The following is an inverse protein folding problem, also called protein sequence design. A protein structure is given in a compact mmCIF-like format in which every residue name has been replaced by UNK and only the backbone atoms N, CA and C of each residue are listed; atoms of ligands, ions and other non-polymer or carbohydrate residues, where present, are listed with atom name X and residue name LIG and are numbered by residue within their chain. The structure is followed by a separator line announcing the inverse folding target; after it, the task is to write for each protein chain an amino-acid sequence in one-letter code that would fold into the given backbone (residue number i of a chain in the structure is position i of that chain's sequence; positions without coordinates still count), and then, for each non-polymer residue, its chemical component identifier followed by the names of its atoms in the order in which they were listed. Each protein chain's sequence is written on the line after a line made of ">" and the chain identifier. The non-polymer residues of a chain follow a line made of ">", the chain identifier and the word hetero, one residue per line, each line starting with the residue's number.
data_IF_230605787857
#
_entry.id   IF_230605787857
#
_cell.length_a   1.000
_cell.length_b   1.000
_cell.length_c   1.000
_cell.angle_alpha   90.00
_cell.angle_beta   90.00
_cell.angle_gamma   90.00
#
_symmetry.space_group_name_H-M   'P 1'
#
loop_
_entity.id
_entity.type
_entity.pdbx_description
1 polymer ?
#
# COMPACT_ATOMS: atom_id res chain seq x y z
N UNK A 1 -35.83 -62.33 -25.67
CA UNK A 1 -37.12 -62.81 -25.37
C UNK A 1 -37.36 -63.47 -23.87
N UNK A 2 -38.40 -62.99 -23.04
CA UNK A 2 -39.03 -62.04 -22.97
C UNK A 2 -38.47 -61.58 -21.53
N UNK A 3 -39.02 -60.93 -20.55
CA UNK A 3 -40.38 -60.25 -20.41
C UNK A 3 -40.17 -59.07 -19.58
N UNK A 4 -41.37 -58.27 -20.33
CA UNK A 4 -41.78 -57.31 -19.65
C UNK A 4 -42.66 -57.34 -18.32
N UNK A 5 -42.06 -56.31 -17.36
CA UNK A 5 -43.31 -55.92 -16.21
C UNK A 5 -43.20 -54.75 -15.57
N UNK A 6 -43.94 -53.39 -15.66
CA UNK A 6 -43.77 -52.56 -14.94
C UNK A 6 -45.00 -52.60 -13.51
N UNK A 7 -44.26 -52.05 -12.83
CA UNK A 7 -45.52 -51.98 -11.79
C UNK A 7 -46.12 -50.54 -11.55
N UNK A 8 -47.34 -50.15 -11.61
CA UNK A 8 -48.48 -49.04 -10.99
C UNK A 8 -47.94 -47.77 -10.19
N UNK A 9 -48.60 -47.24 -10.67
CA UNK A 9 -48.42 -45.77 -9.71
C UNK A 9 -49.76 -46.10 -8.41
N UNK A 10 -49.72 -45.38 -7.19
CA UNK A 10 -50.92 -45.38 -6.77
C UNK A 10 -50.57 -43.44 -6.58
N UNK A 11 -52.43 -43.37 -6.77
CA UNK A 11 -53.05 -42.33 -6.55
C UNK A 11 -52.46 -41.04 -5.63
N UNK A 12 -52.34 -40.13 -5.24
CA UNK A 12 -51.86 -39.20 -4.52
C UNK A 12 -53.18 -38.40 -4.28
N UNK A 13 -53.48 -37.85 -2.79
CA UNK A 13 -54.33 -36.62 -2.40
C UNK A 13 -54.55 -35.91 -3.10
N UNK A 14 -55.90 -35.21 -3.31
CA UNK A 14 -56.52 -33.57 -3.19
C UNK A 14 -55.82 -32.93 -2.61
N UNK A 15 -55.52 -32.10 -3.52
CA UNK A 15 -54.97 -30.54 -2.47
C UNK A 15 -56.15 -30.10 -2.38
N UNK A 16 -56.31 -28.57 -1.46
CA UNK A 16 -57.46 -28.13 -1.01
C UNK A 16 -56.87 -26.78 -1.89
N UNK A 17 -57.87 -25.61 -2.79
CA UNK A 17 -58.04 -24.65 -3.41
C UNK A 17 -57.53 -23.34 -2.20
N UNK A 18 -56.18 -22.61 -2.59
CA UNK A 18 -56.03 -21.56 -2.01
C UNK A 18 -57.07 -20.53 -2.29
N UNK A 19 -57.15 -20.09 -2.02
CA UNK A 19 -57.42 -18.59 -2.17
C UNK A 19 -56.20 -17.63 -2.64
N UNK A 20 -56.47 -16.63 -3.59
CA UNK A 20 -55.83 -15.36 -3.79
C UNK A 20 -55.84 -14.12 -3.18
N UNK A 21 -54.63 -14.11 -2.40
CA UNK A 21 -54.96 -12.70 -1.87
C UNK A 21 -54.78 -11.57 -2.88
N UNK A 22 -55.65 -10.81 -2.55
CA UNK A 22 -55.96 -9.05 -3.49
C UNK A 22 -54.42 -8.41 -3.61
N UNK A 23 -54.58 -8.12 -5.08
CA UNK A 23 -53.08 -7.01 -5.25
C UNK A 23 -53.53 -5.80 -5.03
N UNK A 24 -52.70 -6.03 -3.47
CA UNK A 24 -52.29 -4.45 -3.66
C UNK A 24 -51.25 -3.64 -3.97
N UNK A 25 -51.64 -2.95 -5.05
CA UNK A 25 -50.61 -1.95 -5.98
C UNK A 25 -49.50 -1.61 -4.89
N UNK A 26 -48.12 -1.46 -4.75
CA UNK A 26 -46.69 -0.74 -4.07
C UNK A 26 -47.00 0.65 -4.47
N UNK A 27 -47.64 1.66 -2.88
CA UNK A 27 -47.56 3.26 -3.03
C UNK A 27 -46.29 3.36 -3.42
N UNK A 28 -46.20 4.02 -4.54
CA UNK A 28 -44.59 4.97 -5.20
C UNK A 28 -44.77 5.74 -4.16
N UNK A 29 -43.99 5.32 -2.59
CA UNK A 29 -43.57 6.55 -2.42
C UNK A 29 -42.37 7.96 -3.27
N UNK A 30 -43.03 8.80 -3.25
CA UNK A 30 -42.15 9.74 -4.51
C UNK A 30 -41.12 10.58 -3.13
N UNK A 31 -40.31 9.99 -3.59
CA UNK A 31 -39.17 10.60 -3.46
C UNK A 31 -39.16 12.48 -3.53
N UNK A 32 -39.76 12.99 -2.50
CA UNK A 32 -39.89 14.00 -2.65
C UNK A 32 -38.13 15.09 -2.46
N UNK A 33 -37.27 15.33 -3.98
CA UNK A 33 -36.36 15.97 -3.72
C UNK A 33 -36.19 17.14 -3.16
N UNK A 34 -36.59 17.83 -2.15
CA UNK A 34 -36.58 18.87 -1.25
C UNK A 34 -35.01 19.02 -0.99
N UNK A 35 -34.27 20.23 -0.94
CA UNK A 35 -32.82 20.02 -0.23
C UNK A 35 -32.74 19.74 0.39
N UNK A 36 -32.00 18.34 0.56
CA UNK A 36 -31.38 17.89 2.00
C UNK A 36 -30.79 19.35 3.41
N UNK A 37 -30.91 19.23 4.22
CA UNK A 37 -30.52 20.52 4.85
C UNK A 37 -29.24 20.78 5.11
N UNK A 38 -29.14 21.29 4.53
CA UNK A 38 -27.58 21.88 4.41
C UNK A 38 -26.54 21.84 6.11
N UNK A 39 -25.77 20.50 6.22
CA UNK A 39 -25.32 20.30 7.63
C UNK A 39 -24.62 21.54 7.72
N UNK A 40 -24.69 22.00 9.16
CA UNK A 40 -23.96 23.16 9.53
C UNK A 40 -22.09 22.73 9.36
N UNK A 41 -21.66 23.67 9.00
CA UNK A 41 -20.13 23.47 8.78
C UNK A 41 -19.53 22.79 10.37
N UNK A 42 -19.73 23.11 11.22
CA UNK A 42 -19.06 22.05 12.17
C UNK A 42 -19.77 20.58 12.64
N UNK A 43 -20.97 20.04 12.07
CA UNK A 43 -21.50 19.00 11.61
C UNK A 43 -20.50 17.74 10.68
N UNK A 44 -20.02 18.79 9.77
CA UNK A 44 -19.45 17.67 8.67
C UNK A 44 -18.48 16.66 9.07
N UNK A 45 -18.52 15.72 8.61
CA UNK A 45 -17.52 14.29 8.82
C UNK A 45 -16.68 15.18 8.21
N UNK A 46 -15.28 14.32 8.95
CA UNK A 46 -14.25 13.80 8.40
C UNK A 46 -13.35 12.98 7.47
N UNK A 47 -13.69 13.74 6.35
CA UNK A 47 -13.36 12.40 4.95
C UNK A 47 -11.55 11.79 5.20
N UNK A 48 -11.61 10.31 4.99
CA UNK A 48 -10.25 9.49 4.94
C UNK A 48 -10.47 8.91 4.01
N UNK A 49 -9.62 9.38 2.92
CA UNK A 49 -9.79 8.79 1.52
C UNK A 49 -8.79 7.13 1.60
N UNK A 50 -8.92 6.22 1.69
CA UNK A 50 -8.11 5.22 1.80
C UNK A 50 -8.18 4.51 3.13
N UNK A 51 -8.74 3.05 2.85
CA UNK A 51 -8.93 1.89 3.65
C UNK A 51 -7.47 1.28 4.27
N UNK A 52 -6.43 1.84 4.54
CA UNK A 52 -5.50 0.89 4.13
C UNK A 52 -5.40 1.46 5.85
N UNK A 53 -3.56 0.63 6.31
CA UNK A 53 -3.47 0.98 7.47
C UNK A 53 -3.33 2.14 8.38
N UNK A 54 -3.08 3.18 7.35
CA UNK A 54 -3.29 4.71 7.64
C UNK A 54 -4.50 5.19 8.10
N UNK A 55 -5.27 5.13 6.97
CA UNK A 55 -6.65 5.66 6.94
C UNK A 55 -7.53 5.04 8.11
N UNK A 56 -7.72 3.80 8.51
CA UNK A 56 -7.95 2.83 9.55
C UNK A 56 -7.50 3.86 10.65
N UNK A 57 -6.55 4.00 10.57
CA UNK A 57 -5.35 4.40 12.03
C UNK A 57 -6.36 5.63 12.45
N UNK A 58 -6.52 6.68 11.31
CA UNK A 58 -6.67 7.59 11.28
C UNK A 58 -8.20 7.84 11.87
N UNK A 59 -9.49 7.03 11.40
CA UNK A 59 -10.61 6.86 11.53
C UNK A 59 -10.79 6.96 13.09
N UNK A 60 -10.00 5.31 13.50
CA UNK A 60 -10.28 5.12 14.52
C UNK A 60 -9.90 6.15 15.83
N UNK A 61 -9.02 7.16 15.73
CA UNK A 61 -7.82 8.05 15.77
C UNK A 61 -9.17 9.12 16.55
N UNK A 62 -9.40 9.37 15.34
CA UNK A 62 -10.99 10.26 15.60
C UNK A 62 -12.16 10.12 15.99
N UNK A 63 -12.69 9.05 15.71
CA UNK A 63 -13.71 8.18 16.71
C UNK A 63 -13.22 8.15 18.01
N UNK A 64 -12.31 7.88 18.59
CA UNK A 64 -11.83 7.94 19.92
C UNK A 64 -11.85 9.17 20.78
N UNK A 65 -11.94 10.70 20.05
CA UNK A 65 -12.52 11.95 20.25
C UNK A 65 -13.76 12.27 20.02
N UNK A 66 -14.71 11.56 19.51
CA UNK A 66 -15.72 11.54 19.81
C UNK A 66 -16.32 12.37 17.84
N UNK A 67 -15.19 12.62 17.07
CA UNK A 67 -15.42 13.33 15.95
C UNK A 67 -15.57 12.13 14.98
N UNK A 68 -16.88 12.33 13.77
CA UNK A 68 -17.14 11.18 13.18
C UNK A 68 -16.14 11.13 11.78
N UNK A 69 -15.37 10.45 11.36
CA UNK A 69 -14.82 10.28 10.35
C UNK A 69 -15.38 8.93 9.31
N UNK A 70 -15.08 9.43 8.22
CA UNK A 70 -15.87 8.29 7.11
C UNK A 70 -14.88 8.21 5.92
N UNK A 71 -14.65 6.56 6.31
CA UNK A 71 -13.50 6.59 5.46
C UNK A 71 -13.78 5.86 4.05
N UNK A 72 -13.38 6.60 2.81
CA UNK A 72 -14.12 6.41 1.62
C UNK A 72 -12.62 4.89 0.88
N UNK A 73 -13.38 4.16 0.82
CA UNK A 73 -12.22 3.52 0.15
C UNK A 73 -12.81 2.63 -1.32
N UNK A 74 -12.08 2.59 -2.35
CA UNK A 74 -12.30 2.57 -3.59
C UNK A 74 -12.46 1.12 -4.32
N UNK A 75 -11.66 0.12 -3.39
CA UNK A 75 -11.95 -1.01 -3.30
C UNK A 75 -13.07 -1.72 -2.98
N UNK A 76 -13.38 -3.05 -3.32
CA UNK A 76 -14.81 -3.79 -2.23
C UNK A 76 -14.86 -3.93 -0.71
N UNK A 77 -13.28 -3.95 -0.28
CA UNK A 77 -12.55 -3.80 1.20
C UNK A 77 -12.04 -3.12 1.30
N UNK A 78 -11.72 -2.90 2.65
CA UNK A 78 -10.25 -2.80 3.17
C UNK A 78 -8.87 -3.06 3.23
N UNK A 79 -7.83 -2.56 3.03
CA UNK A 79 -6.73 -3.40 3.24
C UNK A 79 -5.87 -3.96 1.33
N UNK A 80 -6.63 -3.45 0.60
CA UNK A 80 -6.56 -3.96 -0.67
C UNK A 80 -5.84 -4.26 -1.58
N UNK A 81 -4.82 -3.19 -0.99
CA UNK A 81 -3.58 -2.78 -1.60
C UNK A 81 -2.35 -4.08 -1.11
N UNK A 82 -2.57 -4.61 -0.02
CA UNK A 82 -2.07 -5.77 0.71
C UNK A 82 -2.29 -7.19 0.38
N UNK A 83 -3.82 -7.14 -0.15
CA UNK A 83 -4.07 -8.27 -0.87
C UNK A 83 -3.23 -8.56 -1.97
N UNK A 84 -2.93 -7.65 -2.32
CA UNK A 84 -2.44 -7.44 -3.95
C UNK A 84 -1.22 -8.23 -4.40
N UNK A 85 -0.25 -8.00 -3.08
CA UNK A 85 1.05 -8.56 -2.79
C UNK A 85 1.12 -9.92 -3.02
N UNK A 86 2.57 -10.38 -3.16
CA UNK A 86 3.02 -11.62 -3.43
C UNK A 86 2.95 -12.27 -2.21
N UNK A 87 2.84 -13.65 -2.66
CA UNK A 87 2.45 -14.59 -1.79
C UNK A 87 3.19 -14.46 -0.38
N UNK A 88 4.26 -14.40 -0.79
CA UNK A 88 5.79 -14.76 0.49
C UNK A 88 5.90 -13.88 1.37
N UNK A 89 5.21 -12.14 0.94
CA UNK A 89 5.67 -11.28 1.70
C UNK A 89 5.20 -11.19 3.17
N UNK A 90 6.11 -10.79 3.72
CA UNK A 90 6.15 -10.59 5.11
C UNK A 90 6.61 -9.09 5.68
N UNK A 91 5.98 -8.36 6.77
CA UNK A 91 6.39 -7.06 7.37
C UNK A 91 7.73 -7.27 7.66
N UNK A 92 8.67 -6.54 7.18
CA UNK A 92 10.01 -6.49 7.59
C UNK A 92 10.06 -5.65 9.12
N UNK A 93 9.36 -5.47 9.83
CA UNK A 93 9.09 -4.94 10.68
C UNK A 93 8.64 -5.84 11.90
N UNK A 94 8.71 -5.40 13.20
CA UNK A 94 8.25 -6.55 14.16
C UNK A 94 6.81 -6.44 14.35
N UNK A 95 5.99 -7.84 14.48
CA UNK A 95 4.74 -7.67 15.04
C UNK A 95 4.43 -6.57 16.25
N UNK A 96 5.54 -6.24 16.97
CA UNK A 96 5.00 -5.47 18.57
C UNK A 96 5.07 -4.00 17.81
N UNK A 97 5.97 -3.95 17.00
CA UNK A 97 5.95 -2.41 16.82
C UNK A 97 5.07 -2.15 15.53
N UNK A 98 4.43 -2.77 14.84
CA UNK A 98 3.28 -2.55 14.10
C UNK A 98 2.14 -3.23 14.00
N UNK A 99 1.69 -2.77 15.22
CA UNK A 99 0.64 -2.72 15.78
C UNK A 99 -0.46 -1.52 15.80
N UNK A 100 -1.52 -1.43 14.96
CA UNK A 100 -2.06 -0.08 14.90
C UNK A 100 -2.73 0.17 16.62
N UNK A 101 -3.35 1.12 16.81
CA UNK A 101 -3.21 1.67 18.24
C UNK A 101 -5.00 0.99 18.36
N UNK A 102 -5.04 0.89 19.97
CA UNK A 102 -6.49 0.23 20.42
C UNK A 102 -6.41 -1.14 19.87
N UNK A 103 -5.82 -2.02 19.30
CA UNK A 103 -5.67 -3.35 18.89
C UNK A 103 -4.01 -3.93 18.70
N UNK A 104 -3.53 -4.81 19.48
CA UNK A 104 -2.23 -5.39 19.27
C UNK A 104 -2.52 -6.67 18.43
N UNK A 105 -1.45 -6.77 17.48
CA UNK A 105 -1.54 -8.10 16.51
C UNK A 105 -1.53 -9.12 17.55
N UNK A 106 -2.24 -10.06 16.95
CA UNK A 106 -2.26 -11.79 17.69
C UNK A 106 -0.40 -12.46 17.73
N UNK A 107 -0.39 -12.81 18.99
CA UNK A 107 0.61 -13.93 18.92
C UNK A 107 1.05 -14.44 17.89
N UNK A 108 0.05 -15.54 17.71
CA UNK A 108 0.14 -16.44 16.27
C UNK A 108 0.78 -16.12 15.18
N UNK A 109 0.52 -14.62 14.84
CA UNK A 109 0.95 -14.05 13.61
C UNK A 109 2.68 -14.33 13.50
N UNK A 110 3.41 -14.73 14.47
CA UNK A 110 4.88 -15.03 14.52
C UNK A 110 5.57 -13.30 14.68
N UNK A 111 6.49 -13.08 14.42
CA UNK A 111 7.28 -12.14 14.96
C UNK A 111 7.45 -11.07 13.62
N UNK A 112 7.62 -11.14 12.25
CA UNK A 112 7.21 -11.15 10.93
C UNK A 112 5.97 -11.60 10.48
N UNK A 113 4.95 -10.51 10.70
CA UNK A 113 3.68 -10.65 10.11
C UNK A 113 3.65 -10.91 8.56
N UNK A 114 2.82 -11.95 8.12
CA UNK A 114 2.97 -12.33 6.84
C UNK A 114 1.12 -11.67 6.26
N UNK A 115 1.67 -11.34 4.85
CA UNK A 115 0.85 -10.41 4.12
C UNK A 115 -0.40 -10.57 4.32
N UNK A 116 -1.23 -12.06 4.32
CA UNK A 116 -2.48 -12.38 4.44
C UNK A 116 -2.54 -12.11 6.12
N UNK A 117 -2.00 -12.37 7.04
CA UNK A 117 -2.21 -11.91 8.14
C UNK A 117 -2.33 -10.37 8.16
N UNK A 118 -1.62 -9.81 7.63
CA UNK A 118 -1.50 -8.05 7.95
C UNK A 118 -3.02 -8.17 7.23
N UNK A 119 -3.77 -8.28 6.33
CA UNK A 119 -5.19 -8.04 5.72
C UNK A 119 -6.14 -8.67 7.07
N UNK A 120 -5.65 -10.14 7.41
CA UNK A 120 -6.93 -10.08 8.85
C UNK A 120 -6.88 -9.23 9.47
N UNK A 121 -5.73 -8.59 10.28
CA UNK A 121 -5.55 -7.96 11.11
C UNK A 121 -6.07 -6.88 10.84
N UNK A 122 -6.21 -6.00 9.23
CA UNK A 122 -6.74 -4.91 9.26
C UNK A 122 -8.10 -4.92 9.11
N UNK A 123 -8.92 -5.70 8.87
CA UNK A 123 -10.31 -6.15 8.69
C UNK A 123 -10.80 -6.34 10.07
N UNK A 124 -10.25 -7.20 11.27
CA UNK A 124 -10.39 -7.44 12.45
C UNK A 124 -10.18 -5.85 12.86
N UNK A 125 -9.36 -4.95 12.41
CA UNK A 125 -9.09 -3.72 13.07
C UNK A 125 -10.52 -2.69 12.89
N UNK A 126 -10.50 -2.92 11.67
CA UNK A 126 -11.79 -2.18 11.19
C UNK A 126 -13.10 -2.41 11.92
N UNK A 127 -13.58 -3.97 11.71
CA UNK A 127 -14.62 -4.10 12.68
C UNK A 127 -14.72 -3.81 14.34
N UNK A 128 -13.45 -4.03 15.02
CA UNK A 128 -13.20 -3.96 16.33
C UNK A 128 -13.39 -2.68 16.85
N UNK A 129 -13.27 -1.43 16.24
CA UNK A 129 -13.50 0.03 16.27
C UNK A 129 -14.54 0.50 15.52
N UNK A 130 -15.04 -0.59 15.02
CA UNK A 130 -16.30 -0.29 14.24
C UNK A 130 -16.59 1.00 13.57
N UNK A 131 -15.76 0.97 12.51
CA UNK A 131 -15.35 2.32 11.54
C UNK A 131 -16.31 2.53 10.45
N UNK A 132 -16.60 3.64 10.16
CA UNK A 132 -17.77 3.81 8.96
C UNK A 132 -17.20 3.96 8.06
N UNK A 133 -16.95 2.99 6.83
CA UNK A 133 -16.10 2.95 6.13
C UNK A 133 -17.33 2.61 4.95
N UNK A 134 -17.17 3.20 3.32
CA UNK A 134 -17.92 3.25 2.58
C UNK A 134 -16.91 2.61 1.42
N UNK A 135 -17.20 1.45 1.13
CA UNK A 135 -16.13 0.86 -0.06
C UNK A 135 -17.27 1.01 -1.58
N UNK A 136 -15.79 0.73 -2.69
CA UNK A 136 -16.18 0.92 -4.10
C UNK A 136 -16.78 2.44 -4.51
N UNK A 137 -16.08 3.31 -3.48
CA UNK A 137 -15.83 4.82 -3.71
C UNK A 137 -14.81 5.42 -4.12
N UNK A 138 -14.89 5.65 -5.38
CA UNK A 138 -13.57 6.10 -5.57
C UNK A 138 -13.34 7.57 -5.57
N UNK A 139 -12.50 8.60 -4.93
CA UNK A 139 -12.31 10.11 -4.98
C UNK A 139 -11.58 10.68 -5.98
N UNK A 140 -11.64 10.81 -7.13
CA UNK A 140 -11.06 11.46 -8.05
C UNK A 140 -10.59 13.03 -7.62
N UNK A 141 -11.26 14.07 -7.12
CA UNK A 141 -10.61 15.14 -7.18
C UNK A 141 -11.19 15.61 -5.58
N UNK A 142 -10.61 16.49 -4.53
CA UNK A 142 -10.50 17.11 -3.95
C UNK A 142 -10.70 18.83 -3.93
N UNK A 143 -11.25 19.21 -3.52
CA UNK A 143 -11.76 21.13 -4.19
C UNK A 143 -11.96 21.86 -2.86
N UNK A 144 -12.19 23.22 -2.83
CA UNK A 144 -12.86 23.79 -1.62
C UNK A 144 -14.07 23.96 -1.85
N UNK A 145 -14.50 23.71 -0.52
CA UNK A 145 -16.30 23.84 -0.47
C UNK A 145 -16.32 25.23 -1.40
N UNK A 146 -17.84 25.28 -1.89
CA UNK A 146 -18.74 26.54 -2.63
C UNK A 146 -18.83 27.50 -1.37
N UNK A 147 -19.21 26.91 -0.22
CA UNK A 147 -19.02 28.16 0.66
C UNK A 147 -18.36 28.72 1.54
N UNK A 148 -17.05 28.03 1.10
CA UNK A 148 -15.69 28.59 1.70
C UNK A 148 -15.31 27.68 2.49
N UNK A 149 -15.95 26.80 3.24
CA UNK A 149 -15.92 26.08 4.49
C UNK A 149 -15.80 24.40 4.52
N UNK A 150 -14.56 24.09 4.71
CA UNK A 150 -14.22 22.80 4.27
C UNK A 150 -14.41 22.28 2.91
N UNK A 151 -14.25 21.45 2.63
CA UNK A 151 -13.84 19.98 1.51
C UNK A 151 -14.99 20.29 0.32
N UNK A 152 -14.89 19.82 -0.50
CA UNK A 152 -15.89 18.83 -1.81
C UNK A 152 -15.26 18.16 -1.86
N UNK A 153 -15.54 16.84 -2.03
CA UNK A 153 -15.16 15.49 -2.66
C UNK A 153 -15.58 14.75 -3.81
N UNK A 154 -15.08 15.08 -5.06
CA UNK A 154 -15.41 14.42 -6.24
C UNK A 154 -15.80 12.78 -6.14
N UNK A 155 -16.53 11.79 -6.32
CA UNK A 155 -16.39 10.89 -6.14
C UNK A 155 -17.09 9.77 -7.12
N UNK A 156 -16.97 8.90 -7.64
CA UNK A 156 -17.32 7.82 -8.53
C UNK A 156 -18.96 7.29 -8.12
N UNK A 157 -19.62 8.03 -9.59
CA UNK A 157 -20.96 7.76 -10.20
C UNK A 157 -21.35 9.50 -9.91
N UNK A 158 -20.48 10.56 -10.29
CA UNK A 158 -20.79 11.66 -9.91
C UNK A 158 -21.17 12.26 -8.26
N UNK A 159 -21.03 11.36 -7.27
CA UNK A 159 -20.98 12.34 -5.77
C UNK A 159 -20.27 12.96 -5.78
N UNK A 160 -20.94 14.44 -4.44
CA UNK A 160 -20.06 15.16 -4.09
C UNK A 160 -20.86 15.00 -2.57
N UNK A 161 -19.47 15.38 -1.88
CA UNK A 161 -19.16 14.84 -0.13
C UNK A 161 -18.42 16.16 0.44
N UNK A 162 -19.28 16.68 1.09
CA UNK A 162 -19.07 18.14 1.83
C UNK A 162 -18.10 17.31 3.01
N UNK A 163 -16.99 17.50 3.50
CA UNK A 163 -16.43 17.72 4.37
C UNK A 163 -15.68 18.75 5.33
N UNK A 164 -15.76 18.60 6.83
CA UNK A 164 -14.95 19.90 7.34
C UNK A 164 -13.59 19.81 7.39
N UNK A 165 -12.97 18.56 7.07
CA UNK A 165 -11.33 18.33 7.15
C UNK A 165 -11.64 17.22 6.27
N UNK A 166 -10.13 16.58 5.18
CA UNK A 166 -9.85 15.64 4.78
C UNK A 166 -8.81 15.27 4.94
N UNK A 167 -8.45 13.92 4.99
CA UNK A 167 -7.18 12.95 5.01
C UNK A 167 -7.18 12.39 4.05
N UNK A 168 -5.64 12.26 3.32
CA UNK A 168 -5.49 11.82 1.93
C UNK A 168 -4.73 10.65 2.94
N UNK A 169 -4.79 9.28 2.63
CA UNK A 169 -4.07 8.21 3.20
C UNK A 169 -4.24 6.83 1.57
N UNK A 170 -4.11 6.97 0.97
CA UNK A 170 -4.10 6.52 -0.66
C UNK A 170 -2.93 5.77 -0.92
N UNK A 171 -2.16 6.26 0.19
CA UNK A 171 -1.23 4.84 0.09
C UNK A 171 0.16 5.39 -1.05
N UNK A 172 1.28 5.15 -0.39
CA UNK A 172 2.81 4.64 -1.29
C UNK A 172 2.85 4.01 -2.26
N UNK A 173 2.27 3.22 -2.93
CA UNK A 173 2.34 2.30 -3.53
C UNK A 173 1.13 2.36 -4.62
N UNK A 174 0.47 3.28 -5.28
CA UNK A 174 -0.60 3.42 -5.88
C UNK A 174 -1.08 3.09 -7.56
N UNK A 175 0.23 3.42 -8.36
CA UNK A 175 0.57 3.32 -9.57
C UNK A 175 1.12 2.73 -10.20
N UNK A 176 1.50 1.29 -10.38
CA UNK A 176 3.05 1.12 -11.35
C UNK A 176 3.46 1.37 -12.36
N UNK A 177 4.91 2.09 -11.91
CA UNK A 177 5.66 2.41 -12.91
C UNK A 177 6.52 1.58 -13.72
N UNK A 178 6.57 1.26 -14.81
CA UNK A 178 6.97 1.02 -16.19
C UNK A 178 8.17 2.29 -16.71
N UNK A 179 9.41 1.91 -16.38
CA UNK A 179 10.14 3.13 -17.22
C UNK A 179 9.77 2.84 -19.26
N UNK A 180 9.96 4.09 -19.60
CA UNK A 180 9.62 3.96 -21.41
C UNK A 180 10.90 3.62 -21.85
N UNK A 181 11.31 2.01 -21.98
CA UNK A 181 12.54 1.51 -22.33
C UNK A 181 11.72 1.32 -23.94
N UNK A 182 13.14 1.85 -24.76
CA UNK A 182 12.94 2.06 -26.15
C UNK A 182 12.61 0.40 -26.56
N UNK A 183 11.76 -0.02 -27.42
CA UNK A 183 11.54 -1.53 -27.61
C UNK A 183 10.33 -2.23 -26.90
N UNK A 184 10.03 -1.36 -25.25
CA UNK A 184 9.17 -2.28 -24.68
C UNK A 184 8.09 -2.85 -25.28
N UNK A 185 7.13 -1.45 -26.07
CA UNK A 185 6.01 -1.90 -26.38
C UNK A 185 5.66 -2.36 -27.85
N UNK A 186 7.10 -3.32 -28.11
CA UNK A 186 7.36 -4.53 -29.24
C UNK A 186 7.87 -5.57 -29.15
N UNK A 187 8.32 -5.69 -27.68
CA UNK A 187 8.94 -6.74 -26.79
C UNK A 187 8.04 -8.27 -27.19
N UNK A 188 8.31 -8.90 -27.40
CA UNK A 188 7.52 -10.33 -27.40
C UNK A 188 7.59 -10.83 -26.91
N UNK A 189 7.98 -11.18 -25.73
CA UNK A 189 8.14 -11.84 -24.58
C UNK A 189 7.61 -11.69 -23.08
N UNK A 190 7.45 -11.89 -22.51
CA UNK A 190 6.70 -11.49 -20.99
C UNK A 190 7.37 -10.42 -20.18
N UNK A 191 6.44 -9.50 -19.77
CA UNK A 191 6.94 -8.35 -19.15
C UNK A 191 5.82 -8.13 -19.00
N UNK A 192 6.01 -8.12 -17.41
CA UNK A 192 5.08 -8.04 -16.27
C UNK A 192 5.35 -6.77 -15.19
N UNK A 193 5.19 -5.82 -14.52
CA UNK A 193 5.03 -5.34 -13.13
C UNK A 193 5.17 -6.12 -12.40
N UNK A 194 5.71 -6.17 -11.25
CA UNK A 194 5.90 -6.96 -9.29
C UNK A 194 4.33 -7.13 -9.40
N UNK A 195 3.84 -5.70 -9.15
CA UNK A 195 2.15 -5.88 -8.58
C UNK A 195 1.71 -7.13 -9.04
N UNK A 196 1.68 -7.33 -10.37
CA UNK A 196 0.96 -8.98 -11.23
C UNK A 196 1.43 -10.11 -10.86
N UNK A 197 3.12 -10.05 -9.68
CA UNK A 197 3.37 -10.97 -9.38
C UNK A 197 2.74 -12.14 -8.19
N UNK A 198 2.59 -13.08 -8.13
CA UNK A 198 1.77 -13.60 -7.18
C UNK A 198 2.73 -14.30 -6.00
N UNK A 199 3.33 -15.70 -7.11
CA UNK A 199 4.28 -16.69 -6.33
C UNK A 199 5.07 -16.99 -7.68
N UNK A 200 6.11 -17.74 -7.08
CA UNK A 200 7.33 -18.42 -8.08
C UNK A 200 6.29 -19.73 -9.47
N UNK A 201 5.24 -20.19 -8.72
CA UNK A 201 4.68 -21.52 -9.59
C UNK A 201 4.95 -21.13 -11.30
N UNK A 202 4.49 -20.41 -12.29
CA UNK A 202 4.16 -19.97 -13.17
C UNK A 202 5.74 -19.87 -14.06
N UNK A 203 6.44 -19.09 -13.22
CA UNK A 203 8.55 -19.39 -13.59
C UNK A 203 8.71 -20.33 -13.26
N UNK A 204 8.14 -21.43 -12.86
CA UNK A 204 9.28 -23.07 -12.49
C UNK A 204 9.76 -23.14 -14.27
N UNK A 205 11.27 -23.77 -13.75
CA UNK A 205 11.70 -24.25 -15.18
C UNK A 205 12.38 -23.01 -16.41
N UNK A 206 11.99 -21.63 -16.04
CA UNK A 206 12.01 -20.74 -17.09
C UNK A 206 13.58 -19.78 -16.30
N UNK A 207 14.28 -18.98 -17.56
CA UNK A 207 14.68 -18.05 -17.15
C UNK A 207 14.27 -16.77 -17.16
N UNK A 208 14.30 -16.01 -15.87
CA UNK A 208 13.62 -14.89 -15.78
C UNK A 208 14.72 -13.54 -15.23
N UNK A 209 14.38 -12.25 -15.62
CA UNK A 209 14.77 -11.03 -15.40
C UNK A 209 14.22 -10.36 -14.78
N UNK A 210 14.71 -10.15 -13.12
CA UNK A 210 14.07 -9.18 -12.36
C UNK A 210 14.59 -7.73 -12.43
N UNK A 211 13.84 -6.97 -12.58
CA UNK A 211 14.22 -5.75 -12.87
C UNK A 211 14.19 -4.47 -11.57
N UNK A 212 15.62 -4.49 -10.51
CA UNK A 212 15.41 -3.35 -9.89
C UNK A 212 15.75 -4.44 -8.17
N UNK A 213 16.82 -3.36 -7.55
CA UNK A 213 16.99 -4.30 -6.24
C UNK A 213 15.87 -3.58 -4.97
N UNK A 214 14.91 -3.25 -5.35
CA UNK A 214 14.29 -2.76 -4.02
C UNK A 214 13.99 -4.13 -3.17
N UNK A 215 12.88 -4.20 -1.72
CA UNK A 215 12.59 -4.67 -1.09
C UNK A 215 11.34 -5.78 -2.20
N UNK A 216 11.06 -5.17 -3.00
CA UNK A 216 10.11 -6.12 -3.63
C UNK A 216 10.78 -6.99 -4.84
N UNK A 217 11.98 -6.23 -5.64
CA UNK A 217 13.22 -7.02 -6.20
C UNK A 217 13.92 -8.30 -5.73
N UNK A 218 14.52 -7.74 -4.71
CA UNK A 218 14.86 -9.00 -3.97
C UNK A 218 14.97 -10.10 -3.49
N UNK A 219 13.25 -9.73 -3.37
CA UNK A 219 12.06 -10.90 -2.56
C UNK A 219 11.69 -11.86 -3.24
N UNK A 220 11.47 -10.91 -4.62
CA UNK A 220 10.69 -12.17 -5.90
C UNK A 220 11.71 -12.64 -6.56
N UNK A 221 12.91 -12.47 -6.46
CA UNK A 221 14.79 -13.12 -7.20
C UNK A 221 14.45 -13.87 -6.18
N UNK A 222 14.67 -14.23 -5.25
CA UNK A 222 15.26 -15.56 -3.85
C UNK A 222 13.65 -16.28 -3.96
N UNK A 223 12.52 -15.85 -4.14
CA UNK A 223 11.09 -16.30 -4.90
C UNK A 223 11.25 -17.53 -5.52
N UNK A 224 11.65 -16.66 -7.02
CA UNK A 224 12.01 -17.69 -8.14
C UNK A 224 12.84 -18.71 -8.19
N UNK A 225 14.09 -18.42 -7.36
CA UNK A 225 15.00 -18.98 -7.02
C UNK A 225 14.42 -20.66 -6.10
N UNK A 226 13.93 -20.26 -5.20
CA UNK A 226 13.62 -21.20 -4.49
C UNK A 226 11.94 -22.04 -4.58
N UNK A 227 11.37 -21.70 -6.23
CA UNK A 227 10.41 -22.09 -6.94
C UNK A 227 10.59 -22.91 -8.10
N UNK A 228 12.16 -22.89 -8.26
CA UNK A 228 12.72 -23.49 -9.41
C UNK A 228 12.68 -22.78 -10.43
N UNK A 229 12.71 -21.65 -11.10
CA UNK A 229 12.98 -21.06 -11.65
C UNK A 229 14.80 -21.26 -12.33
N UNK A 230 14.56 -21.63 -13.40
CA UNK A 230 15.90 -22.44 -14.40
C UNK A 230 16.80 -21.43 -14.12
N UNK A 231 16.70 -20.41 -14.01
CA UNK A 231 18.05 -19.22 -13.94
C UNK A 231 17.08 -17.92 -14.01
N UNK A 232 17.59 -16.92 -12.39
CA UNK A 232 17.44 -15.96 -12.08
C UNK A 232 18.19 -14.39 -12.15
N UNK A 233 18.64 -13.70 -13.06
CA UNK A 233 18.96 -12.61 -12.94
C UNK A 233 18.23 -11.38 -12.33
N UNK A 234 18.77 -10.75 -11.65
CA UNK A 234 18.94 -9.46 -11.38
C UNK A 234 19.17 -8.15 -11.55
N UNK A 235 18.74 -7.56 -12.60
CA UNK A 235 18.92 -6.27 -13.28
C UNK A 235 19.33 -5.35 -11.95
N UNK A 236 20.16 -4.57 -12.14
CA UNK A 236 20.54 -3.90 -10.62
C UNK A 236 21.13 -1.96 -11.55
N UNK A 237 20.65 -1.02 -11.70
CA UNK A 237 21.10 0.48 -11.66
C UNK A 237 21.90 0.83 -10.50
N UNK A 238 21.58 0.56 -9.46
CA UNK A 238 22.34 1.73 -8.61
C UNK A 238 22.36 0.80 -7.18
N UNK A 239 23.58 0.42 -6.68
CA UNK A 239 24.00 -0.62 -6.02
C UNK A 239 23.11 0.07 -4.22
N UNK A 240 22.00 -0.92 -3.74
CA UNK A 240 21.54 -0.49 -2.78
C UNK A 240 22.64 -0.96 -1.66
N UNK A 241 21.73 -0.20 -0.69
CA UNK A 241 22.53 -0.48 0.77
C UNK A 241 21.32 -1.97 1.20
N UNK A 242 22.05 -2.61 1.96
CA UNK A 242 21.57 -3.85 2.31
C UNK A 242 21.78 -4.08 3.67
N UNK A 243 20.68 -4.42 4.57
CA UNK A 243 20.52 -4.68 6.16
C UNK A 243 20.45 -5.92 6.18
N UNK A 244 20.63 -6.87 6.98
CA UNK A 244 19.86 -7.88 7.97
C UNK A 244 18.90 -7.33 8.99
N UNK A 245 17.25 -8.18 7.91
CA UNK A 245 15.91 -8.03 8.97
C UNK A 245 16.50 -8.30 10.84
N UNK A 246 17.32 -9.00 11.26
CA UNK A 246 18.05 -9.39 12.29
C UNK A 246 19.28 -10.19 12.27
N UNK A 247 19.79 -9.39 13.80
CA UNK A 247 21.27 -10.26 13.38
C UNK A 247 20.80 -10.34 15.07
N UNK A 248 21.51 -11.54 15.59
CA UNK A 248 21.27 -12.41 16.54
C UNK A 248 20.09 -12.10 17.93
N UNK A 249 18.98 -12.08 17.09
CA UNK A 249 17.61 -11.73 17.67
C UNK A 249 17.20 -9.94 17.70
N UNK A 250 18.44 -9.33 17.43
CA UNK A 250 18.27 -7.92 17.21
C UNK A 250 16.98 -7.77 15.81
N UNK A 251 15.91 -7.05 15.77
CA UNK A 251 15.41 -6.57 14.83
C UNK A 251 16.23 -5.44 14.51
N UNK A 252 16.41 -5.02 12.79
CA UNK A 252 16.95 -3.47 12.52
C UNK A 252 16.40 -2.75 12.52
N UNK A 253 14.68 -2.71 13.09
CA UNK A 253 14.00 -1.59 13.18
C UNK A 253 13.70 -1.20 14.48
N UNK A 254 14.52 -2.27 15.68
CA UNK A 254 14.64 -1.15 16.76
C UNK A 254 15.92 -0.41 16.66
N UNK A 255 16.97 -0.53 16.06
CA UNK A 255 17.95 0.42 15.81
C UNK A 255 17.40 1.28 14.87
N UNK A 256 16.51 1.97 14.02
CA UNK A 256 16.12 2.26 13.06
C UNK A 256 15.05 3.47 14.09
N UNK A 257 14.83 2.94 15.40
CA UNK A 257 13.82 3.42 16.05
C UNK A 257 14.80 4.26 17.15
N UNK A 258 15.83 3.87 17.34
CA UNK A 258 16.93 4.44 18.80
C UNK A 258 17.65 5.13 18.12
N UNK A 259 17.92 5.42 16.56
CA UNK A 259 18.82 6.60 15.93
C UNK A 259 18.16 7.69 15.14
N UNK A 260 16.71 7.49 15.32
CA UNK A 260 15.46 8.43 14.74
C UNK A 260 15.84 10.05 14.60
N UNK A 261 16.23 10.01 15.99
CA UNK A 261 16.38 11.26 16.18
C UNK A 261 17.82 12.23 16.22
N UNK A 262 19.03 11.09 16.09
CA UNK A 262 20.37 11.99 15.68
C UNK A 262 20.47 12.17 14.38
N UNK A 263 21.19 13.06 14.54
CA UNK A 263 22.09 13.36 13.28
C UNK A 263 22.18 12.87 12.27
N UNK A 264 22.16 12.48 11.16
CA UNK A 264 22.40 11.78 10.38
C UNK A 264 23.76 11.21 10.07
N UNK A 265 24.78 12.28 9.98
CA UNK A 265 26.19 12.18 9.67
C UNK A 265 26.73 11.23 10.47
N UNK A 266 26.59 12.00 12.08
CA UNK A 266 26.61 10.90 12.73
C UNK A 266 26.27 9.45 13.18
N UNK A 267 25.42 9.20 12.71
CA UNK A 267 24.48 7.93 12.45
C UNK A 267 25.66 6.74 11.36
N UNK A 268 25.62 7.69 10.18
CA UNK A 268 26.54 6.84 9.36
C UNK A 268 27.77 6.76 9.36
N UNK A 269 28.78 7.54 10.32
CA UNK A 269 29.89 7.41 10.70
C UNK A 269 30.13 6.26 11.33
N UNK A 270 29.40 6.13 12.63
CA UNK A 270 29.08 5.16 13.74
C UNK A 270 28.56 3.77 12.66
N UNK A 271 27.58 3.82 11.83
CA UNK A 271 26.94 2.52 11.22
C UNK A 271 27.72 1.73 10.40
N UNK A 272 28.99 2.74 9.49
CA UNK A 272 29.95 2.11 8.50
C UNK A 272 30.51 0.79 8.71
N UNK A 273 31.38 0.74 10.30
CA UNK A 273 32.00 -0.32 10.64
C UNK A 273 31.47 -1.66 10.79
N UNK A 274 29.77 -1.58 11.27
CA UNK A 274 29.01 -2.60 11.87
C UNK A 274 28.05 -3.01 10.34
N UNK A 275 28.18 -2.23 9.34
CA UNK A 275 27.67 -2.61 8.19
C UNK A 275 28.50 -3.56 7.28
N UNK A 276 29.95 -3.09 7.86
CA UNK A 276 30.71 -4.07 6.71
C UNK A 276 31.01 -5.17 6.92
N UNK A 277 30.95 -5.70 8.88
CA UNK A 277 30.45 -6.55 9.96
C UNK A 277 29.17 -7.78 9.41
N UNK A 278 28.30 -6.97 9.30
CA UNK A 278 27.07 -7.35 9.10
C UNK A 278 26.22 -8.05 7.79
N UNK A 279 26.96 -7.26 6.67
CA UNK A 279 26.70 -7.69 5.25
C UNK A 279 28.07 -8.12 4.67
N UNK A 280 28.50 -9.18 3.96
CA UNK A 280 29.53 -9.36 3.05
C UNK A 280 29.99 -8.93 2.13
N UNK A 281 30.81 -8.52 1.14
CA UNK A 281 31.31 -7.81 0.57
C UNK A 281 30.47 -8.48 -0.91
N UNK A 282 29.71 -8.30 -1.81
CA UNK A 282 29.11 -8.90 -3.06
C UNK A 282 30.18 -8.31 -4.19
N UNK A 283 30.93 -7.36 -4.28
CA UNK A 283 31.45 -6.79 -5.46
C UNK A 283 32.05 -7.82 -6.54
N UNK A 284 32.58 -9.13 -6.19
CA UNK A 284 33.03 -10.24 -7.02
C UNK A 284 31.83 -10.74 -7.32
N UNK A 285 30.20 -10.60 -6.80
CA UNK A 285 29.20 -11.46 -7.97
C UNK A 285 28.54 -9.81 -8.82
N UNK A 286 29.33 -8.58 -9.03
CA UNK A 286 28.75 -8.02 -9.67
C UNK A 286 27.68 -6.61 -9.05
N UNK A 287 27.84 -6.96 -7.53
CA UNK A 287 26.87 -5.94 -6.51
C UNK A 287 27.61 -5.19 -5.52
N UNK A 288 28.43 -4.28 -6.06
CA UNK A 288 29.35 -3.28 -4.99
C UNK A 288 28.66 -3.02 -3.80
N UNK A 289 29.87 -2.35 -2.94
CA UNK A 289 28.89 -1.63 -1.83
C UNK A 289 28.97 -0.16 -2.13
N UNK A 290 27.61 0.49 -1.61
CA UNK A 290 26.92 1.44 -2.29
C UNK A 290 28.22 2.84 -1.34
N UNK A 291 28.54 4.01 -2.13
CA UNK A 291 29.49 4.83 -1.93
C UNK A 291 28.83 5.82 -0.43
N UNK A 292 27.37 5.89 -0.59
CA UNK A 292 27.14 6.73 0.55
C UNK A 292 26.52 6.01 1.31
N UNK A 293 26.50 7.39 2.47
CA UNK A 293 25.42 6.88 4.02
C UNK A 293 24.32 6.03 3.15
N UNK A 294 24.59 4.86 4.80
CA UNK A 294 22.90 4.07 4.62
C UNK A 294 22.17 5.03 5.20
N UNK A 295 21.72 5.97 6.14
CA UNK A 295 20.85 6.75 6.67
C UNK A 295 20.68 8.53 5.82
N UNK A 296 22.10 8.80 5.46
CA UNK A 296 21.62 10.06 4.50
C UNK A 296 20.91 9.38 3.15
N UNK A 297 20.67 8.10 2.72
CA UNK A 297 20.11 7.77 1.31
C UNK A 297 18.43 7.66 1.52
N UNK A 298 18.43 7.04 2.88
CA UNK A 298 17.02 7.29 3.99
C UNK A 298 16.29 8.33 3.36
N UNK A 299 17.01 9.18 4.05
CA UNK A 299 16.32 10.65 3.64
C UNK A 299 16.04 11.36 2.77
N UNK A 300 16.92 10.73 1.45
CA UNK A 300 16.75 11.31 0.14
C UNK A 300 15.42 9.96 -0.06
N UNK A 301 14.75 9.65 0.55
CA UNK A 301 13.47 8.72 0.16
C UNK A 301 13.88 7.18 -0.17
N UNK A 302 15.51 6.69 -0.09
CA UNK A 302 15.82 5.46 -0.24
C UNK A 302 15.03 4.51 0.61
N UNK A 303 14.77 3.12 0.49
CA UNK A 303 14.82 1.88 1.60
C UNK A 303 15.96 0.98 1.50
N UNK A 304 16.12 0.65 2.31
CA UNK A 304 17.72 0.22 2.64
C UNK A 304 16.93 -1.53 1.90
N UNK A 305 17.26 -2.22 1.25
CA UNK A 305 17.30 -3.61 1.31
C UNK A 305 17.15 -4.58 2.09
N UNK A 306 16.15 -4.93 2.57
CA UNK A 306 15.69 -6.39 3.86
C UNK A 306 16.20 -7.71 3.37
N UNK A 307 17.37 -8.11 4.03
CA UNK A 307 18.07 -9.32 3.06
C UNK A 307 17.01 -10.22 3.52
N UNK A 308 16.42 -10.96 3.38
CA UNK A 308 15.81 -12.22 3.43
C UNK A 308 16.21 -13.68 2.99
N UNK A 309 17.79 -13.68 2.11
CA UNK A 309 17.95 -14.74 1.65
C UNK A 309 18.72 -13.84 0.23
N UNK A 310 18.41 -13.10 -0.44
CA UNK A 310 19.22 -12.36 -1.60
C UNK A 310 21.04 -12.70 -1.32
N UNK A 311 21.86 -12.15 -0.57
CA UNK A 311 22.93 -12.07 0.02
C UNK A 311 23.51 -13.47 -0.56
N UNK A 312 22.83 -14.23 0.69
CA UNK A 312 23.23 -15.79 0.50
C UNK A 312 22.93 -16.52 -1.35
N UNK A 313 21.81 -15.92 -1.74
CA UNK A 313 21.31 -16.38 -3.01
C UNK A 313 22.83 -15.52 -4.05
N UNK A 314 22.86 -14.78 -4.25
CA UNK A 314 23.98 -14.20 -4.99
C UNK A 314 25.36 -14.73 -4.35
N UNK A 315 25.54 -14.82 -3.29
CA UNK A 315 27.02 -15.46 -3.04
C UNK A 315 27.02 -17.33 -3.96
N UNK A 316 25.75 -17.90 -3.63
CA UNK A 316 25.70 -19.03 -4.40
C UNK A 316 25.43 -19.05 -5.58
N UNK A 317 25.72 -17.82 -6.43
CA UNK A 317 25.37 -18.00 -7.75
C UNK A 317 23.72 -18.35 -8.41
N UNK A 318 23.30 -18.30 -7.44
CA UNK A 318 21.74 -18.92 -7.62
C UNK A 318 20.89 -17.51 -8.35
N UNK A 319 21.46 -16.47 -7.83
CA UNK A 319 20.96 -15.06 -8.23
C UNK A 319 21.83 -14.16 -9.31
N UNK A 320 22.45 -14.20 -10.49
CA UNK A 320 22.93 -13.45 -11.47
C UNK A 320 22.77 -11.98 -11.13
N UNK A 321 23.39 -11.46 -10.92
CA UNK A 321 23.46 -9.90 -11.01
C UNK A 321 24.08 -8.92 -12.54
N UNK A 322 22.97 -8.60 -13.03
CA UNK A 322 23.15 -8.03 -14.68
C UNK A 322 22.99 -6.74 -14.15
N UNK A 323 23.62 -5.91 -15.19
CA UNK A 323 23.76 -4.35 -15.76
C UNK A 323 21.88 -3.92 -15.71
N UNK A 324 21.91 -2.68 -15.78
CA UNK A 324 20.54 -2.03 -16.21
C UNK A 324 19.91 -2.56 -17.06
N UNK A 325 18.75 -2.74 -17.17
CA UNK A 325 18.27 -2.45 -18.71
C UNK A 325 18.11 -1.41 -19.19
N UNK A 326 18.21 -1.38 -20.95
CA UNK A 326 18.18 0.06 -21.80
C UNK A 326 17.49 0.03 -22.75
N UNK A 327 17.35 -1.08 -23.08
CA UNK A 327 16.05 -1.62 -23.96
C UNK A 327 15.53 -2.53 -24.27
N UNK A 328 14.93 -3.00 -25.08
CA UNK A 328 13.90 -4.15 -25.87
C UNK A 328 14.31 -4.18 -27.23
N UNK A 329 14.89 -4.91 -27.49
CA UNK A 329 15.18 -5.10 -29.18
C UNK A 329 15.29 -6.22 -29.61
N UNK A 330 14.95 -6.83 -30.80
CA UNK A 330 14.50 -7.64 -31.14
C UNK A 330 14.32 -9.48 -30.62
N UNK A 331 13.64 -9.27 -29.72
CA UNK A 331 12.77 -9.89 -28.60
C UNK A 331 14.16 -10.50 -27.61
N UNK A 332 15.20 -9.15 -27.65
CA UNK A 332 16.17 -9.64 -26.60
C UNK A 332 16.26 -8.11 -25.76
N UNK A 333 16.63 -8.67 -24.59
CA UNK A 333 16.67 -6.88 -24.10
C UNK A 333 18.32 -7.04 -23.62
N UNK A 334 18.77 -5.58 -24.00
CA UNK A 334 19.95 -4.53 -24.36
C UNK A 334 20.13 -4.10 -22.61
N UNK A 335 21.26 -4.64 -22.10
CA UNK A 335 21.77 -4.31 -20.71
C UNK A 335 22.86 -2.83 -20.97
N UNK A 336 22.79 -2.03 -19.71
CA UNK A 336 23.73 -1.23 -20.15
C UNK A 336 24.96 -0.73 -20.22
N UNK A 337 25.73 -2.50 -19.78
CA UNK A 337 27.07 -2.65 -20.15
C UNK A 337 27.35 -3.18 -21.91
N UNK A 338 26.02 -2.96 -22.63
CA UNK A 338 26.13 -3.78 -23.94
C UNK A 338 25.78 -5.26 -23.77
N UNK A 339 25.94 -6.13 -23.13
CA UNK A 339 25.55 -7.26 -22.71
C UNK A 339 23.74 -7.51 -23.30
N UNK A 340 23.88 -8.30 -23.84
CA UNK A 340 22.10 -8.89 -24.40
C UNK A 340 22.14 -10.43 -23.79
N UNK A 341 20.76 -10.70 -23.26
CA UNK A 341 19.98 -11.60 -22.56
C UNK A 341 18.55 -11.73 -23.23
N UNK A 342 18.29 -13.25 -23.48
CA UNK A 342 16.75 -13.44 -23.91
C UNK A 342 15.74 -13.96 -22.79
N UNK A 343 15.37 -13.60 -21.58
CA UNK A 343 14.80 -14.26 -20.69
C UNK A 343 13.80 -14.61 -21.11
N UNK A 344 12.91 -15.97 -20.65
CA UNK A 344 11.37 -16.10 -20.97
C UNK A 344 10.83 -15.24 -20.68
N UNK A 345 10.91 -14.55 -19.30
CA UNK A 345 9.80 -13.48 -18.32
C UNK A 345 10.78 -12.36 -17.75
N UNK A 346 10.47 -10.99 -17.98
CA UNK A 346 10.85 -10.22 -17.11
C UNK A 346 9.79 -9.78 -16.38
N UNK A 347 10.29 -9.60 -14.71
CA UNK A 347 9.07 -9.15 -14.06
C UNK A 347 9.85 -7.73 -13.53
N UNK A 348 9.30 -6.74 -13.74
CA UNK A 348 9.49 -5.13 -13.50
C UNK A 348 9.67 -4.73 -12.02
N UNK A 349 9.87 -4.50 -10.87
CA UNK A 349 10.01 -4.42 -9.36
C UNK A 349 10.79 -2.76 -9.53
N UNK A 350 10.33 -2.65 -10.73
CA UNK A 350 10.33 -0.65 -10.88
C UNK A 350 9.94 0.19 -9.85
N UNK A 351 9.00 -0.25 -8.98
CA UNK A 351 8.19 0.59 -8.17
C UNK A 351 7.12 1.00 -8.40
N UNK A 352 6.49 2.50 -7.58
CA UNK A 352 5.23 2.95 -7.72
C UNK A 352 4.86 4.32 -7.78
N UNK A 353 4.31 5.23 -8.42
CA UNK A 353 3.84 6.63 -8.05
C UNK A 353 2.98 6.86 -7.28
N UNK A 354 2.91 7.90 -6.58
CA UNK A 354 2.01 8.16 -5.21
C UNK A 354 0.46 8.81 -6.37
N UNK A 355 0.18 8.90 -7.55
CA UNK A 355 -1.00 9.51 -8.14
C UNK A 355 -1.90 10.01 -7.59
N UNK A 356 -1.10 11.52 -6.85
CA UNK A 356 -1.85 12.52 -6.07
C UNK A 356 -2.22 13.95 -6.83
N UNK A 357 -1.47 13.80 -8.09
CA UNK A 357 -1.30 15.16 -8.89
C UNK A 357 -3.11 15.17 -9.68
N UNK A 358 -3.72 13.98 -9.57
CA UNK A 358 -5.47 14.26 -10.06
C UNK A 358 -6.30 14.76 -9.17
N UNK A 359 -5.70 14.12 -7.91
CA UNK A 359 -6.87 14.28 -6.79
C UNK A 359 -6.03 15.85 -6.21
N UNK A 360 -5.42 16.30 -5.56
CA UNK A 360 -5.01 17.54 -4.87
C UNK A 360 -3.57 18.23 -6.30
N UNK A 361 -3.19 18.24 -7.25
CA UNK A 361 -2.28 18.55 -7.67
C UNK A 361 -2.60 20.43 -8.06
N UNK A 362 -3.56 20.09 -8.42
CA UNK A 362 -4.30 22.09 -8.25
C UNK A 362 -4.87 22.63 -7.43
N UNK A 363 -4.22 22.30 -6.46
CA UNK A 363 -4.11 22.79 -4.58
C UNK A 363 -2.43 23.38 -4.61
N UNK A 364 -1.64 23.44 -5.32
CA UNK A 364 -0.20 23.43 -5.13
C UNK A 364 0.45 23.12 -3.48
N UNK A 365 -0.33 21.95 -3.07
CA UNK A 365 0.42 21.11 -1.89
C UNK A 365 1.10 19.94 -2.31
N UNK A 366 1.37 20.14 -3.34
CA UNK A 366 2.54 18.71 -3.75
C UNK A 366 3.99 19.24 -4.49
N UNK A 367 4.99 18.66 -3.99
CA UNK A 367 6.38 19.10 -4.65
C UNK A 367 6.47 18.20 -5.87
N UNK A 368 7.84 18.74 -6.60
CA UNK A 368 7.91 18.39 -8.22
C UNK A 368 8.41 16.95 -8.17
N UNK A 369 8.48 16.51 -7.20
CA UNK A 369 8.27 14.59 -7.33
C UNK A 369 6.96 14.22 -7.27
N UNK A 370 5.69 15.24 -6.83
CA UNK A 370 4.36 14.35 -6.46
C UNK A 370 4.09 14.31 -5.12
N UNK A 371 5.04 14.70 -4.26
CA UNK A 371 5.16 14.45 -2.59
C UNK A 371 3.91 15.37 -2.01
N UNK A 372 3.07 15.17 -0.94
CA UNK A 372 2.70 16.10 -0.21
C UNK A 372 3.84 17.47 0.55
N UNK A 373 3.98 18.61 -0.03
CA UNK A 373 4.98 19.39 1.00
C UNK A 373 4.89 19.34 2.80
N UNK A 374 3.68 18.78 3.44
CA UNK A 374 3.65 19.08 4.32
C UNK A 374 2.78 17.50 4.71
N UNK A 375 3.30 16.75 5.87
CA UNK A 375 3.03 15.58 6.06
C UNK A 375 2.26 15.60 7.72
N UNK A 376 1.44 14.62 8.55
CA UNK A 376 1.14 14.10 9.43
C UNK A 376 -0.03 15.10 9.96
N UNK A 377 0.44 16.31 10.96
CA UNK A 377 -0.58 16.79 11.56
C UNK A 377 -0.79 18.60 11.32
N UNK A 378 0.40 18.50 10.32
CA UNK A 378 0.38 20.18 9.79
C UNK A 378 -0.11 19.99 7.94
N UNK A 379 -0.93 21.02 8.00
CA UNK A 379 -2.05 21.06 6.50
C UNK A 379 -0.84 22.22 6.22
N UNK A 380 -1.01 22.19 4.52
CA UNK A 380 -0.51 23.28 3.71
C UNK A 380 -1.15 24.84 4.10
N UNK A 381 -0.28 26.03 4.02
CA UNK A 381 -1.01 27.35 4.61
C UNK A 381 -2.42 27.61 3.30
N UNK A 382 -2.04 27.34 2.11
CA UNK A 382 -3.33 27.57 1.31
C UNK A 382 -4.24 26.48 1.58
N UNK A 383 -4.10 25.23 1.95
CA UNK A 383 -5.16 24.45 1.97
C UNK A 383 -5.57 23.63 3.59
N UNK A 384 -5.83 24.70 4.79
CA UNK A 384 -5.85 23.74 5.69
C UNK A 384 -6.78 23.27 5.66
N UNK A 385 -6.90 22.70 6.92
CA UNK A 385 -7.13 20.85 7.30
C UNK A 385 -7.58 19.89 6.23
N UNK A 386 -6.46 19.82 4.98
CA UNK A 386 -6.17 19.10 4.82
C UNK A 386 -5.22 18.20 4.82
N UNK A 387 -4.60 17.05 5.15
CA UNK A 387 -4.05 16.31 6.06
C UNK A 387 -3.38 15.18 5.41
N UNK A 388 -2.34 14.88 5.07
CA UNK A 388 -1.36 13.83 3.89
C UNK A 388 -1.10 12.88 5.28
N UNK A 389 -1.59 11.04 5.07
CA UNK A 389 -0.52 10.10 5.96
C UNK A 389 0.31 9.32 5.26
N UNK A 390 1.19 8.38 5.24
CA UNK A 390 1.61 7.08 4.61
C UNK A 390 2.47 7.73 3.12
N UNK A 391 2.88 9.39 3.08
CA UNK A 391 4.05 9.42 2.29
C UNK A 391 5.31 9.44 2.16
N UNK A 392 5.64 9.10 3.44
CA UNK A 392 6.91 9.14 3.98
C UNK A 392 7.69 8.08 4.09
N UNK A 393 8.92 7.36 4.23
CA UNK A 393 9.66 6.31 4.25
C UNK A 393 10.74 6.24 4.95
N UNK A 394 9.93 5.49 6.68
CA UNK A 394 10.51 6.14 8.04
C UNK A 394 11.09 4.40 8.25
N UNK A 395 12.31 5.25 8.63
CA UNK A 395 13.21 3.40 8.89
C UNK A 395 12.77 3.18 10.27
N UNK A 396 12.09 3.65 11.35
CA UNK A 396 11.24 3.18 12.55
C UNK A 396 10.09 2.15 12.24
N UNK A 397 9.67 1.92 10.87
CA UNK A 397 8.77 1.38 10.00
C UNK A 397 7.05 1.95 9.66
N UNK A 398 6.77 2.14 8.82
CA UNK A 398 5.59 2.53 8.36
C UNK A 398 4.27 2.32 9.19
N UNK A 399 3.83 1.02 9.44
CA UNK A 399 2.73 0.97 10.60
C UNK A 399 2.95 1.87 11.71
N UNK A 400 4.09 1.63 12.28
CA UNK A 400 4.19 2.34 13.47
C UNK A 400 4.19 4.01 13.39
N UNK A 401 4.76 4.54 12.28
CA UNK A 401 4.92 6.03 11.95
C UNK A 401 3.26 6.43 11.63
N UNK A 402 2.62 5.37 10.79
CA UNK A 402 1.19 5.79 10.85
C UNK A 402 0.41 5.75 12.28
N UNK A 403 0.27 4.71 12.96
CA UNK A 403 -0.24 5.20 14.64
C UNK A 403 0.62 6.35 15.13
N UNK A 404 1.45 6.91 15.08
CA UNK A 404 1.62 8.32 15.44
C UNK A 404 0.99 9.00 14.71
N UNK A 405 0.87 8.97 13.63
CA UNK A 405 0.60 10.32 12.96
C UNK A 405 -0.79 10.50 12.97
N UNK A 406 -1.64 9.35 12.88
CA UNK A 406 -3.47 9.12 13.44
C UNK A 406 -3.50 9.96 14.64
N UNK A 407 -2.66 9.61 15.44
CA UNK A 407 -2.72 10.40 17.11
C UNK A 407 -2.28 12.26 16.83
N UNK A 408 -1.73 12.07 15.76
CA UNK A 408 -1.12 13.66 16.16
C UNK A 408 -2.39 14.53 15.30
N UNK A 409 -2.68 13.77 13.86
CA UNK A 409 -3.64 14.15 12.79
C UNK A 409 -5.16 14.26 13.64
N UNK A 410 -5.70 13.45 14.55
CA UNK A 410 -6.65 13.66 15.44
C UNK A 410 -6.88 14.46 16.22
N UNK A 411 -5.65 14.74 16.83
CA UNK A 411 -5.52 16.28 18.65
C UNK A 411 -5.55 17.07 17.75
N UNK A 412 -5.25 17.47 16.05
CA UNK A 412 -5.32 18.85 15.66
C UNK A 412 -6.19 19.17 14.83
N UNK A 413 -6.95 17.95 14.50
CA UNK A 413 -8.81 18.25 14.07
C UNK A 413 -9.71 18.77 15.36
N UNK A 414 -9.06 17.76 16.65
CA UNK A 414 -10.12 18.29 17.76
C UNK A 414 -10.22 19.23 17.91
N UNK A 415 -8.76 20.15 18.24
CA UNK A 415 -8.13 21.33 18.50
C UNK A 415 -9.15 22.68 17.95
N UNK A 416 -9.19 22.08 16.28
CA UNK A 416 -9.34 23.43 15.11
C UNK A 416 -10.98 23.49 15.54
N UNK A 417 -11.54 21.95 15.60
CA UNK A 417 -13.17 22.15 15.58
C UNK A 417 -13.89 22.34 17.01
N UNK A 418 -12.76 22.41 17.85
CA UNK A 418 -13.01 23.22 19.64
C UNK A 418 -13.46 24.58 19.02
N UNK A 419 -12.02 25.35 18.62
CA UNK A 419 -11.62 27.04 18.48
C UNK A 419 -12.89 27.27 17.00
N UNK A 420 -13.35 26.35 16.42
CA UNK A 420 -14.18 27.04 15.38
C UNK A 420 -15.77 26.81 16.28
N UNK A 421 -16.12 26.51 16.94
CA UNK A 421 -17.38 25.86 17.87
C UNK A 421 -17.25 27.41 18.63
N UNK A 422 -16.14 27.68 19.10
CA UNK A 422 -16.20 28.50 20.36
C UNK A 422 -15.91 30.19 19.59
N UNK A 423 -15.88 30.05 18.24
CA UNK A 423 -16.15 31.73 17.56
C UNK A 423 -17.53 31.76 16.98
N UNK A 424 -18.29 30.60 16.68
CA UNK A 424 -19.87 30.87 16.51
C UNK A 424 -20.38 32.26 17.58
N UNK A 425 -20.87 33.58 16.96
CA UNK A 425 -21.76 34.20 17.35
C UNK A 425 -22.90 33.47 18.23
N UNK A 426 -23.13 33.38 19.28
CA UNK A 426 -24.49 32.68 20.06
C UNK A 426 -25.88 33.41 19.53
#
# INVERSE_FOLDING_TARGET
>A
MPDSTAPTQPEGPTSPQREEPTSASPETSRDDGGPRPSQSPADRPVYVIGGGPGGLSVARALRARGIRAVVLEKSDRVGASWRRHYDRLHLHTTRRLSALPGLPMPRRFGRWVSRDDVVRYLEKYAEHHQLEIVTGVEVSRVERAPDGTGWLLHATGGRELTGGAVVVATGHNHTPRLPDWPGRDTYSGELRHARDYRNPEPYAGQDVLVVGVGNTGAEIAVDLVEGGAARVRLSVRTAPHIVRRSTAGWAAQYTGVLVRRLPVRLVDRLARPLAKVSVPDLSAHGLPRPATGLYSRVTEGSIPVQDVGLVDAVRGGRVEIVAAVQAFEDGEVLLADGSRVTPDAVVAATGYRRALEPLVGHLDVLDDRGRPVVHGARTPRNAPDLYFTGFTNPISGMFRELAIDAEKIARTIARRSADRVSRLPG
#
